data_IF_411922891720
#
_entry.id   IF_411922891720
#
_cell.length_a   1.000
_cell.length_b   1.000
_cell.length_c   1.000
_cell.angle_alpha   90.00
_cell.angle_beta   90.00
_cell.angle_gamma   90.00
#
_symmetry.space_group_name_H-M   'P 1'
#
loop_
_entity.id
_entity.type
_entity.pdbx_description
1 polymer ?
#
# COMPACT_ATOMS: atom_id res chain seq x y z
N UNK A 1 -0.84 -19.70 16.32
CA UNK A 1 -1.14 -20.25 14.47
C UNK A 1 -0.20 -18.92 14.01
N UNK A 2 0.90 -19.01 13.79
CA UNK A 2 1.72 -18.29 12.99
C UNK A 2 1.40 -18.18 11.38
N UNK A 3 0.83 -17.40 11.00
CA UNK A 3 0.42 -17.74 9.43
C UNK A 3 1.86 -17.31 9.06
N UNK A 4 2.36 -17.77 7.90
CA UNK A 4 3.46 -17.75 6.94
C UNK A 4 3.49 -16.16 6.55
N UNK A 5 1.98 -15.55 5.68
CA UNK A 5 1.69 -15.18 5.14
C UNK A 5 0.27 -14.18 5.50
N UNK A 6 0.27 -12.62 5.50
CA UNK A 6 -0.91 -12.34 5.97
C UNK A 6 -1.91 -11.55 4.62
N UNK A 7 -2.91 -12.16 4.50
CA UNK A 7 -4.03 -11.45 3.19
C UNK A 7 -4.82 -10.45 4.36
N UNK A 8 -5.06 -8.74 3.88
CA UNK A 8 -5.28 -8.38 4.25
C UNK A 8 -6.44 -6.96 3.52
N UNK A 9 -7.70 -7.06 3.66
CA UNK A 9 -8.74 -6.99 2.29
C UNK A 9 -8.25 -5.24 1.68
N UNK A 10 -8.60 -4.71 2.82
CA UNK A 10 -8.21 -3.19 2.28
C UNK A 10 -8.08 -2.33 3.54
N UNK A 11 -6.46 -1.98 3.57
CA UNK A 11 -6.52 -0.74 4.69
C UNK A 11 -7.26 0.57 4.40
N UNK A 12 -7.79 1.24 5.40
CA UNK A 12 -8.12 2.23 5.34
C UNK A 12 -8.04 3.60 6.68
N UNK A 13 -7.52 2.62 7.65
CA UNK A 13 -7.05 4.30 8.88
C UNK A 13 -5.63 3.19 9.44
N UNK A 14 -6.16 3.40 10.53
CA UNK A 14 -4.70 2.84 12.03
C UNK A 14 -4.35 1.47 11.42
N UNK A 15 -5.23 0.72 10.91
CA UNK A 15 -4.47 -0.71 11.00
C UNK A 15 -3.54 -0.95 10.01
N UNK A 16 -3.33 0.11 9.42
CA UNK A 16 -2.40 0.24 8.21
C UNK A 16 -0.86 -0.07 9.09
N UNK A 17 -0.65 0.77 10.46
CA UNK A 17 0.10 0.40 11.23
C UNK A 17 0.41 -0.62 11.39
N UNK A 18 -0.55 -1.67 12.28
CA UNK A 18 -0.39 -2.95 12.69
C UNK A 18 -0.09 -4.13 11.44
N UNK A 19 -0.27 -3.89 10.35
CA UNK A 19 0.21 -4.35 9.06
C UNK A 19 1.43 -4.23 8.86
N UNK A 20 1.95 -2.67 9.04
CA UNK A 20 3.55 -2.44 8.87
C UNK A 20 4.50 -3.54 9.76
N UNK A 21 3.48 -3.38 11.32
CA UNK A 21 4.49 -3.82 12.27
C UNK A 21 4.50 -6.00 12.16
N UNK A 22 3.66 -6.20 11.28
CA UNK A 22 3.26 -7.76 11.17
C UNK A 22 4.61 -8.08 9.67
N UNK A 23 4.45 -7.30 8.85
CA UNK A 23 5.24 -6.82 7.65
C UNK A 23 7.31 -7.01 8.33
N UNK A 24 7.01 -6.02 9.39
CA UNK A 24 8.59 -5.89 10.13
C UNK A 24 9.02 -7.30 10.76
N UNK A 25 8.12 -7.90 11.16
CA UNK A 25 8.07 -8.94 12.54
C UNK A 25 8.48 -10.11 11.34
N UNK A 26 8.52 -10.35 10.27
CA UNK A 26 8.88 -10.83 9.32
C UNK A 26 7.87 -11.98 8.71
N UNK A 27 6.72 -11.20 8.52
CA UNK A 27 5.56 -11.79 7.55
C UNK A 27 6.09 -11.71 6.08
N UNK A 28 6.60 -11.56 5.66
CA UNK A 28 7.27 -11.79 4.07
C UNK A 28 5.75 -12.07 3.44
N UNK A 29 5.58 -11.76 1.73
CA UNK A 29 4.63 -12.37 1.19
C UNK A 29 3.16 -12.10 1.26
N UNK A 30 3.32 -10.98 2.03
CA UNK A 30 1.74 -10.28 2.49
C UNK A 30 1.38 -9.46 1.47
N UNK A 31 -0.43 -9.71 1.73
CA UNK A 31 -0.58 -9.20 0.37
C UNK A 31 -2.32 -7.94 1.02
N UNK A 32 -2.25 -6.38 0.78
CA UNK A 32 -3.09 -5.97 0.85
C UNK A 32 -3.49 -4.93 -0.50
N UNK A 33 -4.43 -4.19 0.11
CA UNK A 33 -4.81 -2.71 -0.72
C UNK A 33 -5.03 -1.80 -0.32
N UNK A 34 -5.43 -0.80 -0.90
CA UNK A 34 -5.58 0.34 -0.20
C UNK A 34 -5.90 1.32 -1.29
N UNK A 35 -6.37 2.65 -0.96
CA UNK A 35 -6.97 3.42 -2.26
C UNK A 35 -5.51 4.70 -2.24
N UNK A 36 -4.95 5.14 -3.22
CA UNK A 36 -4.10 5.81 -3.75
C UNK A 36 -4.25 6.22 -5.30
N UNK A 37 -3.71 7.41 -5.43
CA UNK A 37 -3.54 8.01 -6.96
C UNK A 37 -2.81 7.67 -7.88
N UNK A 38 -1.65 7.24 -7.20
CA UNK A 38 -0.58 6.55 -7.95
C UNK A 38 0.27 5.73 -7.29
N UNK A 39 0.97 5.18 -7.70
CA UNK A 39 2.09 4.35 -7.00
C UNK A 39 3.59 5.36 -5.68
N UNK A 40 3.47 6.48 -6.87
CA UNK A 40 4.57 7.53 -6.16
C UNK A 40 3.57 8.19 -4.86
N UNK A 41 2.63 7.96 -4.50
CA UNK A 41 1.87 8.48 -3.22
C UNK A 41 1.26 7.58 -2.49
N UNK A 42 1.92 6.35 -2.55
CA UNK A 42 1.81 5.12 -1.90
C UNK A 42 2.22 4.83 -0.55
N UNK A 43 3.69 5.97 -0.20
CA UNK A 43 4.34 5.82 0.64
C UNK A 43 3.00 6.97 1.70
N UNK A 44 3.12 8.05 1.19
CA UNK A 44 2.33 9.58 1.42
C UNK A 44 1.16 8.95 2.37
N UNK A 45 0.65 7.92 0.88
CA UNK A 45 -1.05 7.70 2.04
C UNK A 45 -1.22 6.28 3.20
N UNK A 46 0.65 5.66 2.74
CA UNK A 46 0.08 4.87 4.17
C UNK A 46 0.98 5.57 5.08
N UNK A 47 1.69 6.23 5.22
CA UNK A 47 2.15 7.50 6.39
C UNK A 47 1.10 7.74 7.43
N UNK A 48 0.32 8.34 6.65
CA UNK A 48 -1.48 9.56 6.70
C UNK A 48 -1.89 8.22 7.32
N UNK A 49 -2.20 6.98 6.38
CA UNK A 49 -3.18 6.19 7.38
C UNK A 49 -2.51 5.56 8.80
N UNK A 50 -1.43 5.48 9.20
CA UNK A 50 -0.45 4.58 9.89
C UNK A 50 -0.71 5.94 10.96
N UNK A 51 -0.50 6.99 10.98
CA UNK A 51 -0.52 8.35 12.07
C UNK A 51 -1.80 8.13 12.99
N UNK A 52 -2.82 7.63 12.47
CA UNK A 52 -4.13 7.35 12.91
C UNK A 52 -4.07 6.41 14.33
N UNK A 53 -2.88 5.47 13.99
CA UNK A 53 -2.74 4.66 15.42
C UNK A 53 -1.88 5.36 16.75
N UNK A 54 -2.48 5.49 17.73
CA UNK A 54 -1.52 6.17 18.62
C UNK A 54 0.12 5.81 18.84
N UNK A 55 0.54 4.55 18.55
CA UNK A 55 1.86 3.80 18.69
C UNK A 55 2.61 4.51 17.83
N UNK A 56 2.12 5.50 16.58
CA UNK A 56 2.80 5.44 15.43
C UNK A 56 3.11 6.92 15.63
N UNK A 57 2.23 7.91 16.46
CA UNK A 57 2.70 8.95 16.85
C UNK A 57 4.08 9.33 17.70
N UNK A 58 4.88 8.35 17.88
CA UNK A 58 6.25 8.15 18.42
C UNK A 58 7.04 8.55 16.87
N UNK A 59 6.34 8.01 15.89
CA UNK A 59 7.49 8.00 14.58
C UNK A 59 7.17 8.97 13.96
N UNK A 60 8.57 9.42 13.58
CA UNK A 60 8.25 10.87 12.67
C UNK A 60 7.81 10.31 11.05
N UNK A 61 7.61 10.63 10.34
CA UNK A 61 7.08 10.70 8.91
C UNK A 61 8.09 10.11 8.08
N UNK A 62 9.07 10.59 8.28
CA UNK A 62 10.58 9.81 7.55
C UNK A 62 10.74 8.76 7.88
N UNK A 63 10.66 7.97 9.56
CA UNK A 63 10.78 7.13 9.48
C UNK A 63 9.83 5.90 9.05
N UNK A 64 8.45 6.43 9.22
CA UNK A 64 7.59 5.78 8.68
C UNK A 64 7.37 5.37 7.34
N UNK A 65 7.97 6.36 6.23
CA UNK A 65 8.21 6.28 5.27
C UNK A 65 9.61 5.05 5.05
N UNK A 66 10.44 5.19 5.35
CA UNK A 66 11.05 4.23 5.57
C UNK A 66 10.82 2.83 5.74
N UNK A 67 10.20 2.37 6.83
CA UNK A 67 9.64 1.18 7.32
C UNK A 67 8.60 0.71 5.97
N UNK A 68 8.13 1.89 5.54
CA UNK A 68 7.16 1.21 4.71
C UNK A 68 8.43 1.17 3.33
N UNK A 69 9.17 1.65 2.90
CA UNK A 69 9.91 1.48 1.83
C UNK A 69 11.07 -0.23 1.74
N UNK A 70 11.18 -0.12 3.06
CA UNK A 70 11.79 -1.99 3.65
C UNK A 70 11.10 -2.77 2.87
N UNK A 71 9.41 -2.98 3.75
CA UNK A 71 8.33 -4.09 3.87
C UNK A 71 7.88 -3.95 2.35
N UNK A 72 7.23 -2.92 1.69
CA UNK A 72 6.87 -2.84 0.43
C UNK A 72 7.83 -3.20 -0.72
N UNK A 73 7.30 -4.24 -1.43
CA UNK A 73 8.60 -4.77 -2.39
C UNK A 73 7.72 -4.49 -4.03
N UNK A 74 6.42 -4.24 -4.22
CA UNK A 74 5.90 -4.53 -5.53
C UNK A 74 4.56 -3.52 -5.12
N UNK A 75 4.17 -2.61 -5.69
CA UNK A 75 3.27 -1.68 -5.81
C UNK A 75 2.57 -2.01 -6.86
N UNK A 76 1.47 -2.50 -7.09
CA UNK A 76 0.10 -2.28 -8.59
C UNK A 76 -1.17 -1.43 -8.05
N UNK A 77 -1.01 -0.04 -9.43
CA UNK A 77 -1.77 0.82 -9.48
C UNK A 77 -2.67 0.24 -10.43
N UNK A 78 -4.24 -0.13 -9.84
CA UNK A 78 -4.99 -0.27 -10.70
C UNK A 78 -5.82 1.07 -10.84
N UNK A 79 -6.26 1.15 -11.83
CA UNK A 79 -7.32 2.21 -12.45
C UNK A 79 -8.97 1.89 -13.01
N UNK A 80 -9.73 2.55 -11.93
CA UNK A 80 -11.39 1.97 -12.92
C UNK A 80 -12.10 2.89 -13.88
N UNK A 81 -11.96 2.77 -14.91
CA UNK A 81 -12.61 3.61 -16.05
C UNK A 81 -13.93 3.21 -16.18
N UNK A 82 -15.10 4.47 -16.53
CA UNK A 82 -16.56 4.48 -16.67
C UNK A 82 -16.62 3.87 -17.84
N UNK A 83 -17.35 3.06 -18.52
CA UNK A 83 -17.43 2.81 -19.65
C UNK A 83 -18.86 3.51 -20.02
N UNK A 84 -19.54 4.02 -21.13
CA UNK A 84 -20.94 4.57 -21.02
C UNK A 84 -21.14 4.64 -22.53
N UNK A 85 -22.16 4.52 -23.07
CA UNK A 85 -23.13 4.39 -24.27
C UNK A 85 -23.00 5.02 -25.30
N UNK A 86 -23.66 5.19 -26.40
CA UNK A 86 -23.47 6.55 -26.89
C UNK A 86 -24.29 7.34 -26.73
N UNK A 87 -25.13 7.27 -25.65
CA UNK A 87 -26.07 7.87 -24.88
C UNK A 87 -25.49 8.88 -23.51
N UNK A 88 -24.31 8.41 -23.10
CA UNK A 88 -23.86 8.89 -22.07
C UNK A 88 -24.19 8.43 -20.95
N UNK A 89 -24.91 6.81 -20.91
CA UNK A 89 -25.43 5.81 -19.82
C UNK A 89 -24.32 5.33 -19.56
N UNK A 90 -23.89 4.82 -18.36
CA UNK A 90 -23.13 4.21 -17.50
C UNK A 90 -23.61 2.58 -18.17
N UNK A 91 -22.50 1.48 -18.45
CA UNK A 91 -22.99 0.26 -18.92
C UNK A 91 -21.89 -0.63 -18.59
N UNK A 92 -20.83 -0.14 -17.76
CA UNK A 92 -19.91 -0.75 -17.12
C UNK A 92 -18.80 -0.17 -16.51
N UNK A 93 -17.80 -1.09 -15.81
CA UNK A 93 -16.82 -0.45 -15.46
C UNK A 93 -15.54 -0.95 -16.11
N UNK A 94 -14.48 -0.63 -16.37
CA UNK A 94 -13.25 -1.05 -16.84
C UNK A 94 -12.00 -1.08 -15.79
N UNK A 95 -11.62 -1.93 -15.51
CA UNK A 95 -10.96 -2.19 -14.54
C UNK A 95 -8.81 -2.72 -15.33
N UNK A 96 -7.88 -1.89 -15.10
CA UNK A 96 -6.73 -2.07 -16.26
C UNK A 96 -5.72 -1.83 -15.07
N UNK A 97 -4.51 -1.98 -14.80
CA UNK A 97 -3.39 -2.26 -14.41
C UNK A 97 -2.79 -0.99 -14.88
N UNK A 98 -2.43 0.09 -14.66
CA UNK A 98 -1.84 1.75 -14.80
C UNK A 98 -0.67 1.77 -14.53
N UNK A 99 -0.26 1.13 -13.53
CA UNK A 99 1.13 1.05 -12.97
C UNK A 99 1.99 0.25 -12.01
N UNK A 100 3.24 -0.49 -12.32
CA UNK A 100 3.95 -1.31 -11.71
C UNK A 100 4.83 -0.55 -11.14
N UNK A 101 5.35 -0.36 -9.88
CA UNK A 101 6.46 -0.49 -8.72
C UNK A 101 7.22 -1.30 -8.46
N UNK A 102 8.55 -1.16 -8.75
CA UNK A 102 9.49 -2.68 -8.06
C UNK A 102 10.33 -2.04 -8.36
N UNK A 103 11.22 -2.12 -7.92
CA UNK A 103 12.95 -1.34 -7.15
C UNK A 103 13.48 -1.78 -6.34
N UNK A 104 13.84 -3.43 -6.58
CA UNK A 104 14.96 -4.06 -5.77
C UNK A 104 16.24 -3.14 -5.03
N UNK A 105 16.75 -2.11 -6.28
CA UNK A 105 17.78 -1.75 -5.49
C UNK A 105 17.54 -0.73 -4.56
N UNK A 106 16.57 -0.13 -4.99
CA UNK A 106 16.28 1.14 -3.66
C UNK A 106 16.00 0.49 -2.44
N UNK A 107 15.11 -0.74 -2.44
CA UNK A 107 15.05 -1.35 -1.02
C UNK A 107 16.91 -1.28 -0.67
N UNK A 108 17.34 -2.17 -0.85
CA UNK A 108 18.80 -2.79 -0.90
C UNK A 108 19.65 -1.31 -0.65
N UNK A 109 19.53 0.06 -0.91
CA UNK A 109 20.01 0.88 -0.38
C UNK A 109 19.11 1.52 0.95
N UNK A 110 18.47 1.40 1.27
CA UNK A 110 17.25 1.51 2.25
C UNK A 110 17.79 0.39 3.79
N UNK A 111 17.93 -0.40 3.42
CA UNK A 111 19.18 -1.53 4.28
C UNK A 111 20.40 -1.34 4.51
N UNK A 112 20.93 -0.72 3.86
CA UNK A 112 22.23 -0.95 3.99
C UNK A 112 23.00 0.22 5.11
#
# INVERSE_FOLDING_TARGET
LKPDRVLLAELRGSEAFDFLKLMTAGHSGSITSFHAESCELVAQRYVFMSKEHPDAAMFTDEALKRLVSLTIDIIVHITAERIEDNSGQAIGVDRYVTQVSFNPAQKSKALA
#
